data_IF_219359167667
#
_entry.id   IF_219359167667
#
_cell.length_a   1.000
_cell.length_b   1.000
_cell.length_c   1.000
_cell.angle_alpha   90.00
_cell.angle_beta   90.00
_cell.angle_gamma   90.00
#
_symmetry.space_group_name_H-M   'P 1'
#
loop_
_entity.id
_entity.type
_entity.pdbx_description
1 polymer ?
#
# COMPACT_ATOMS: atom_id res chain seq x y z
N UNK A 1 12.12 5.28 -17.83
CA UNK A 1 11.38 4.27 -18.41
C UNK A 1 10.13 4.19 -17.21
N UNK A 2 8.98 4.54 -17.99
CA UNK A 2 7.69 4.21 -16.58
C UNK A 2 7.72 2.92 -16.27
N UNK A 3 7.71 2.04 -14.96
CA UNK A 3 7.60 1.23 -14.51
C UNK A 3 6.20 0.26 -15.11
N UNK A 4 6.15 -0.60 -14.94
CA UNK A 4 4.69 -1.54 -15.62
C UNK A 4 3.71 -1.49 -14.02
N UNK A 5 2.97 -1.59 -14.04
CA UNK A 5 1.88 -1.46 -12.85
C UNK A 5 1.35 -3.21 -12.96
N UNK A 6 1.75 -3.46 -11.90
CA UNK A 6 1.00 -5.53 -11.89
C UNK A 6 -0.17 -5.32 -11.14
N UNK A 7 -1.59 -5.62 -11.06
CA UNK A 7 -2.47 -6.19 -9.89
C UNK A 7 -2.36 -7.50 -9.89
N UNK A 8 -2.05 -8.09 -8.69
CA UNK A 8 -1.81 -9.54 -8.15
C UNK A 8 -3.42 -9.95 -8.40
N UNK A 9 -4.13 -11.45 -8.44
CA UNK A 9 -5.24 -11.52 -7.77
C UNK A 9 -5.61 -11.26 -6.30
N UNK A 10 -4.71 -11.66 -5.28
CA UNK A 10 -5.20 -10.51 -4.14
C UNK A 10 -5.81 -9.63 -4.47
N UNK A 11 -5.08 -8.72 -4.70
CA UNK A 11 -5.55 -7.27 -4.78
C UNK A 11 -6.51 -6.83 -5.51
N UNK A 12 -6.72 -7.39 -6.22
CA UNK A 12 -7.93 -7.67 -7.38
C UNK A 12 -9.60 -7.85 -6.70
N UNK A 13 -9.27 -9.18 -6.18
CA UNK A 13 -10.15 -9.89 -5.16
C UNK A 13 -10.55 -9.18 -3.99
N UNK A 14 -9.33 -8.29 -3.91
CA UNK A 14 -10.10 -6.81 -2.21
C UNK A 14 -10.36 -5.87 -2.81
N UNK A 15 -10.15 -5.31 -3.94
CA UNK A 15 -10.81 -4.25 -4.65
C UNK A 15 -12.20 -4.32 -4.73
N UNK A 16 -12.55 -5.50 -5.38
CA UNK A 16 -14.10 -6.01 -5.64
C UNK A 16 -14.82 -6.13 -4.40
N UNK A 17 -14.07 -6.87 -3.40
CA UNK A 17 -14.57 -6.94 -1.87
C UNK A 17 -15.05 -6.09 -0.72
N UNK A 18 -14.14 -5.05 -1.09
CA UNK A 18 -14.05 -3.89 -0.08
C UNK A 18 -15.24 -2.38 -1.08
N UNK A 19 -15.22 -2.46 -1.92
CA UNK A 19 -15.14 -1.52 -2.94
C UNK A 19 -14.52 -0.71 -2.89
N UNK A 20 -13.28 -0.89 -3.59
CA UNK A 20 -12.08 -0.13 -3.40
C UNK A 20 -11.94 0.71 -4.83
N UNK A 21 -12.11 2.13 -5.32
CA UNK A 21 -11.72 2.51 -6.54
C UNK A 21 -10.77 1.82 -7.48
N UNK A 22 -10.93 1.51 -8.36
CA UNK A 22 -9.88 0.32 -9.36
C UNK A 22 -8.42 0.84 -9.43
N UNK A 23 -8.27 2.28 -9.56
CA UNK A 23 -7.04 3.12 -10.03
C UNK A 23 -6.53 3.34 -8.59
N UNK A 24 -7.44 3.24 -7.42
CA UNK A 24 -6.90 4.40 -6.41
C UNK A 24 -5.37 3.18 -5.63
N UNK A 25 -5.33 2.17 -5.87
CA UNK A 25 -4.17 1.07 -5.27
C UNK A 25 -2.79 1.68 -5.84
N UNK A 26 -2.45 2.18 -7.51
CA UNK A 26 -1.73 2.54 -8.23
C UNK A 26 -1.34 4.04 -8.08
N UNK A 27 -2.53 4.77 -7.44
CA UNK A 27 -2.74 6.28 -7.32
C UNK A 27 -1.59 6.73 -6.17
N UNK A 28 -2.46 5.35 -4.46
CA UNK A 28 -1.16 5.71 -3.22
C UNK A 28 0.38 5.57 -3.86
N UNK A 29 0.27 4.00 -4.57
CA UNK A 29 1.93 3.34 -4.81
C UNK A 29 2.51 4.43 -5.56
N UNK A 30 2.23 5.12 -6.49
CA UNK A 30 2.62 6.15 -7.11
C UNK A 30 3.17 7.85 -6.15
N UNK A 31 1.74 8.33 -5.44
CA UNK A 31 2.25 9.30 -5.23
C UNK A 31 2.21 9.42 -3.31
N UNK A 32 2.09 8.28 -2.65
CA UNK A 32 2.40 8.69 -1.09
C UNK A 32 3.54 9.38 -1.33
N UNK A 33 3.85 10.09 -0.36
CA UNK A 33 5.07 10.80 0.36
C UNK A 33 5.56 10.11 1.73
N UNK A 34 4.16 8.96 2.30
CA UNK A 34 4.65 7.92 3.58
C UNK A 34 4.87 6.96 3.16
N UNK A 35 6.53 6.54 3.10
CA UNK A 35 6.55 5.34 2.63
C UNK A 35 7.53 4.60 3.24
N UNK A 36 7.34 2.95 3.99
CA UNK A 36 8.36 2.25 4.81
C UNK A 36 8.86 0.67 3.47
N UNK A 37 9.67 0.06 4.42
CA UNK A 37 9.76 -1.38 4.04
C UNK A 37 9.73 -2.08 5.30
N UNK A 38 8.93 -2.81 4.36
CA UNK A 38 8.61 -4.02 5.51
C UNK A 38 9.97 -5.47 6.06
N UNK A 39 10.74 -5.03 6.65
CA UNK A 39 11.63 -6.00 7.00
C UNK A 39 11.26 -7.62 7.54
N UNK A 40 10.25 -7.45 7.78
CA UNK A 40 9.61 -8.92 7.82
C UNK A 40 9.00 -9.43 6.18
N UNK A 41 8.93 -8.79 5.14
CA UNK A 41 8.15 -9.35 4.34
C UNK A 41 8.65 -9.21 3.20
N UNK A 42 10.33 -8.13 3.12
CA UNK A 42 11.02 -7.21 2.45
C UNK A 42 10.13 -6.92 0.97
N UNK A 43 9.19 -6.11 1.02
CA UNK A 43 8.08 -5.47 0.37
C UNK A 43 8.15 -3.99 1.22
N UNK A 44 7.86 -3.22 0.01
CA UNK A 44 7.88 -1.56 -0.09
C UNK A 44 6.36 -1.46 0.57
N UNK A 45 5.92 -0.73 1.43
CA UNK A 45 5.06 0.19 1.83
C UNK A 45 5.15 1.06 1.43
N UNK A 46 3.61 2.01 0.88
CA UNK A 46 2.86 3.40 0.73
C UNK A 46 1.68 3.70 1.65
N UNK A 47 1.89 4.92 1.94
CA UNK A 47 0.67 4.83 3.10
C UNK A 47 0.05 6.75 2.79
N UNK A 48 -1.16 6.67 2.64
CA UNK A 48 -1.96 7.77 2.11
C UNK A 48 -3.23 8.14 3.04
N UNK A 49 -3.73 9.21 2.80
CA UNK A 49 -5.10 9.86 3.78
C UNK A 49 -5.85 10.09 2.21
N UNK A 50 -6.86 8.80 2.64
CA UNK A 50 -7.84 8.76 1.44
C UNK A 50 -9.66 9.06 1.60
N UNK A 51 -10.28 9.76 1.13
CA UNK A 51 -11.70 9.77 1.91
C UNK A 51 -11.86 8.97 1.07
N UNK A 52 -12.84 7.10 2.32
CA UNK A 52 -13.23 6.19 1.55
C UNK A 52 -14.34 5.66 2.81
N UNK A 53 -15.57 4.93 2.03
CA UNK A 53 -16.90 4.94 2.86
C UNK A 53 -17.29 6.12 3.83
N UNK A 54 -17.20 7.22 3.56
CA UNK A 54 -18.06 8.59 3.94
C UNK A 54 -16.99 9.34 5.34
N UNK A 55 -15.56 9.05 5.15
CA UNK A 55 -14.74 9.37 5.99
C UNK A 55 -13.18 9.69 5.59
N UNK A 56 -12.29 10.35 5.54
CA UNK A 56 -10.97 9.88 5.81
C UNK A 56 -10.42 9.24 6.64
N UNK A 57 -9.59 8.01 5.48
CA UNK A 57 -8.75 6.74 6.19
C UNK A 57 -7.88 6.38 5.73
N UNK A 58 -6.49 6.69 6.52
CA UNK A 58 -5.53 6.24 6.35
C UNK A 58 -5.39 4.89 5.69
N UNK A 59 -4.79 4.71 4.12
CA UNK A 59 -4.83 3.98 3.64
C UNK A 59 -2.95 2.96 3.73
N UNK A 60 -3.29 1.66 3.12
CA UNK A 60 -1.96 1.26 2.89
C UNK A 60 -1.81 0.51 1.71
N UNK A 61 -0.92 0.41 0.89
CA UNK A 61 -0.16 -0.32 -0.57
C UNK A 61 0.38 -1.39 -0.01
N UNK A 62 0.31 -2.28 0.42
CA UNK A 62 1.84 -2.89 -0.09
C UNK A 62 2.01 -3.37 -1.46
N UNK A 63 3.66 -3.16 -2.24
CA UNK A 63 4.22 -3.98 -3.11
C UNK A 63 5.47 -3.93 -3.21
N UNK A 64 5.76 -4.97 -4.48
CA UNK A 64 6.69 -5.42 -4.75
C UNK A 64 7.62 -4.44 -5.34
N UNK A 65 8.80 -4.06 -5.66
CA UNK A 65 9.61 -2.87 -6.88
C UNK A 65 10.46 -3.65 -7.46
N UNK A 66 10.80 -3.61 -9.07
CA UNK A 66 11.76 -4.29 -9.47
C UNK A 66 12.31 -2.93 -10.17
N UNK A 67 13.54 -3.04 -11.07
CA UNK A 67 13.73 -2.38 -12.24
C UNK A 67 12.50 -1.71 -13.41
N UNK A 68 11.81 -2.73 -13.39
CA UNK A 68 10.78 -2.63 -14.72
C UNK A 68 9.69 -3.04 -14.39
N UNK A 69 9.59 -3.61 -13.18
CA UNK A 69 7.40 -3.26 -12.80
C UNK A 69 7.42 -3.35 -11.43
N UNK A 70 6.45 -2.97 -10.56
CA UNK A 70 5.74 -2.94 -9.62
C UNK A 70 4.82 -3.40 -9.46
N UNK A 71 4.57 -4.76 -8.54
CA UNK A 71 3.59 -5.58 -8.26
C UNK A 71 2.78 -5.04 -6.79
N UNK A 72 1.68 -4.72 -7.22
CA UNK A 72 0.45 -4.11 -6.30
C UNK A 72 0.51 -5.82 -5.32
N UNK A 73 0.43 -6.12 -4.52
CA UNK A 73 0.12 -6.95 -3.24
C UNK A 73 -0.91 -6.65 -2.75
N UNK A 74 -1.47 -5.94 -1.76
CA UNK A 74 -2.84 -5.34 -1.59
C UNK A 74 -2.80 -3.73 -1.17
N UNK A 75 -4.09 -3.61 -0.83
CA UNK A 75 -4.55 -2.23 0.02
C UNK A 75 -5.80 -2.52 1.01
N UNK A 76 -5.45 -1.99 2.04
CA UNK A 76 -6.70 -1.77 3.04
C UNK A 76 -6.65 -0.59 4.06
N UNK A 77 -7.36 -0.10 4.29
CA UNK A 77 -7.12 1.05 5.51
C UNK A 77 -6.45 0.29 6.76
N UNK A 78 -5.30 1.16 6.95
CA UNK A 78 -4.65 1.04 8.18
C UNK A 78 -5.04 1.56 9.68
N UNK A 79 -4.93 0.57 10.66
CA UNK A 79 -5.02 1.22 12.31
C UNK A 79 -3.74 1.75 12.14
N UNK A 80 -3.80 3.30 13.23
CA UNK A 80 -2.66 3.65 13.90
C UNK A 80 -1.93 2.71 14.46
N UNK A 81 -2.47 2.26 15.73
CA UNK A 81 -1.82 1.33 15.94
C UNK A 81 -0.92 0.09 15.62
N UNK A 82 -1.15 -0.33 14.56
CA UNK A 82 -0.35 -1.13 13.59
C UNK A 82 0.42 -0.56 12.69
N UNK A 83 -0.08 0.23 12.95
CA UNK A 83 1.44 1.51 11.97
C UNK A 83 2.75 1.63 13.25
N UNK A 84 2.00 1.94 14.22
CA UNK A 84 3.04 2.49 15.70
C UNK A 84 3.78 1.17 15.76
N UNK A 85 2.82 0.28 15.70
CA UNK A 85 3.85 -1.39 16.58
C UNK A 85 4.45 -1.74 15.41
N UNK A 86 4.32 -1.16 14.32
CA UNK A 86 5.59 -2.14 12.94
C UNK A 86 6.72 -1.28 12.92
N UNK A 87 6.54 0.17 13.28
CA UNK A 87 7.53 1.19 13.10
C UNK A 87 8.54 1.32 14.52
N UNK A 88 7.77 0.81 15.76
CA UNK A 88 8.58 1.03 17.06
C UNK A 88 9.04 -0.38 17.23
N UNK A 89 8.90 -1.81 16.77
CA UNK A 89 9.42 -3.31 16.34
C UNK A 89 10.37 -3.15 15.44
N UNK A 90 10.66 -1.95 14.54
CA UNK A 90 11.35 -1.87 13.16
C UNK A 90 11.49 -2.83 12.50
N UNK A 91 9.97 -3.08 12.30
CA UNK A 91 9.46 -3.80 11.08
C UNK A 91 9.40 -3.22 10.06
N UNK A 92 8.73 -1.54 10.05
CA UNK A 92 8.41 -0.78 9.45
C UNK A 92 9.60 0.23 9.46
N UNK A 93 10.62 0.38 8.17
CA UNK A 93 11.81 1.13 8.70
C UNK A 93 11.45 1.98 7.29
N UNK A 94 11.74 3.19 8.02
CA UNK A 94 11.00 4.51 6.64
C UNK A 94 12.31 4.89 5.80
N UNK A 95 11.48 4.60 4.51
CA UNK A 95 12.05 5.06 2.99
C UNK A 95 12.30 6.32 2.71
#
# INVERSE_FOLDING_TARGET
MKKEIIYTTHLQLRIKLRDIPYKLPQKICEEAEERYFDSKTNYSVAVDNIYYKGKIREMVVVYQETIDKIEIVTIHPLKIDEKLSKIKNRRWIKK
#
